data_IF_409291693613
#
_entry.id   IF_409291693613
#
_cell.length_a   1.000
_cell.length_b   1.000
_cell.length_c   1.000
_cell.angle_alpha   90.00
_cell.angle_beta   90.00
_cell.angle_gamma   90.00
#
_symmetry.space_group_name_H-M   'P 1'
#
loop_
_entity.id
_entity.type
_entity.pdbx_description
1 polymer ?
#
# COMPACT_ATOMS: atom_id res chain seq x y z
N UNK A 1 -7.49 13.93 -9.22
CA UNK A 1 -8.42 13.15 -9.30
C UNK A 1 -7.64 11.57 -9.14
N UNK A 2 -6.63 11.40 -9.99
CA UNK A 2 -6.22 10.07 -9.63
C UNK A 2 -5.84 9.40 -8.14
N UNK A 3 -5.27 10.22 -7.49
CA UNK A 3 -4.83 10.14 -6.25
C UNK A 3 -5.88 9.77 -5.25
N UNK A 4 -7.32 10.58 -5.61
CA UNK A 4 -8.21 10.08 -4.30
C UNK A 4 -9.12 9.41 -4.74
N UNK A 5 -8.50 8.67 -5.78
CA UNK A 5 -9.23 7.40 -6.15
C UNK A 5 -8.25 6.23 -5.60
N UNK A 6 -6.74 6.56 -6.36
CA UNK A 6 -5.56 5.55 -6.02
C UNK A 6 -5.48 5.33 -4.90
N UNK A 7 -5.07 6.15 -3.93
CA UNK A 7 -4.72 6.31 -2.64
C UNK A 7 -5.81 5.65 -1.62
N UNK A 8 -7.18 5.58 -1.66
CA UNK A 8 -7.71 5.16 -0.69
C UNK A 8 -7.82 3.58 -1.22
N UNK A 9 -7.67 2.88 -2.34
CA UNK A 9 -7.64 2.04 -2.81
C UNK A 9 -6.74 1.41 -2.30
N UNK A 10 -5.22 1.84 -2.44
CA UNK A 10 -4.22 1.10 -1.56
C UNK A 10 -4.25 1.26 0.07
N UNK A 11 -5.07 2.35 0.93
CA UNK A 11 -5.05 2.36 2.28
C UNK A 11 -5.74 1.12 2.42
N UNK A 12 -7.01 0.57 1.44
CA UNK A 12 -7.87 0.16 1.81
C UNK A 12 -7.47 -1.55 1.54
N UNK A 13 -7.01 -1.80 0.74
CA UNK A 13 -5.76 -3.15 0.47
C UNK A 13 -4.81 -3.59 1.55
N UNK A 14 -4.40 -2.04 2.48
CA UNK A 14 -3.67 -1.88 3.25
C UNK A 14 -4.43 -2.70 4.27
N UNK A 15 -6.13 -2.29 4.72
CA UNK A 15 -6.33 -3.08 6.09
C UNK A 15 -6.71 -4.21 5.60
N UNK A 16 -6.99 -4.77 4.39
CA UNK A 16 -7.00 -6.28 3.82
C UNK A 16 -6.14 -6.98 4.63
N UNK A 17 -5.06 -6.31 4.34
CA UNK A 17 -3.83 -7.40 4.73
C UNK A 17 -3.30 -7.36 6.21
N UNK A 18 -3.60 -5.87 7.04
CA UNK A 18 -3.77 -6.06 8.41
C UNK A 18 -4.74 -6.71 9.11
N UNK A 19 -5.72 -7.26 8.03
CA UNK A 19 -7.42 -8.14 9.17
C UNK A 19 -7.00 -9.74 8.78
N UNK A 20 -6.05 -9.81 8.05
CA UNK A 20 -5.62 -11.20 7.75
C UNK A 20 -6.53 -11.62 6.30
N UNK A 21 -7.01 -10.84 6.16
CA UNK A 21 -8.39 -11.35 4.67
C UNK A 21 -7.22 -12.12 3.61
N UNK A 22 -6.29 -11.69 2.97
CA UNK A 22 -5.51 -12.07 2.17
C UNK A 22 -4.03 -11.83 2.47
N UNK A 23 -2.86 -12.26 1.49
CA UNK A 23 -1.73 -11.92 1.99
C UNK A 23 -1.37 -11.33 1.02
N UNK A 24 -0.01 -10.38 1.08
CA UNK A 24 0.25 -9.70 0.01
C UNK A 24 0.27 -9.93 -1.34
N UNK A 25 0.69 -11.28 -1.73
CA UNK A 25 0.93 -11.46 -3.10
C UNK A 25 -0.80 -11.93 -3.79
N UNK A 26 -1.72 -12.32 -2.30
CA UNK A 26 -3.17 -12.67 -2.92
C UNK A 26 -3.99 -11.56 -3.21
N UNK A 27 -3.63 -10.40 -2.62
CA UNK A 27 -3.85 -9.57 -2.81
C UNK A 27 -3.98 -8.68 -4.20
N UNK A 28 -2.40 -8.46 -4.31
CA UNK A 28 -2.25 -7.90 -5.63
C UNK A 28 -2.58 -8.50 -6.96
N UNK A 29 -2.43 -9.87 -6.47
CA UNK A 29 -2.78 -10.55 -8.26
C UNK A 29 -4.44 -10.78 -8.16
N UNK A 30 -4.74 -10.50 -7.18
CA UNK A 30 -6.75 -10.39 -6.98
C UNK A 30 -7.00 -9.31 -7.70
N UNK A 31 -6.06 -8.24 -8.02
CA UNK A 31 -6.40 -6.84 -8.29
C UNK A 31 -5.64 -7.25 -9.82
N UNK A 32 -4.75 -7.25 -10.01
CA UNK A 32 -4.56 -7.61 -11.25
C UNK A 32 -5.36 -8.81 -12.16
N UNK A 33 -5.89 -9.38 -12.23
CA UNK A 33 -6.87 -10.47 -12.20
C UNK A 33 -7.81 -10.48 -12.31
N UNK A 34 -8.33 -9.52 -11.26
CA UNK A 34 -10.39 -9.72 -11.59
C UNK A 34 -10.37 -8.46 -11.58
N UNK A 35 -9.75 -6.89 -12.02
CA UNK A 35 -9.82 -5.70 -12.07
C UNK A 35 -9.25 -5.20 -13.57
N UNK A 36 -8.12 -5.93 -13.43
CA UNK A 36 -7.21 -5.84 -14.84
C UNK A 36 -6.00 -4.70 -14.46
N UNK A 37 -5.85 -4.36 -13.77
CA UNK A 37 -4.97 -3.61 -13.36
C UNK A 37 -3.47 -4.06 -13.00
N UNK A 38 -2.69 -3.28 -14.00
CA UNK A 38 -1.46 -3.46 -14.59
C UNK A 38 -0.58 -3.70 -13.42
N UNK A 39 -0.55 -3.20 -12.61
CA UNK A 39 -0.12 -3.54 -10.97
C UNK A 39 -0.99 -3.50 -9.76
N UNK A 40 -0.50 -4.41 -8.68
CA UNK A 40 -1.37 -4.96 -7.66
C UNK A 40 -1.22 -3.53 -6.86
N UNK A 41 -2.67 -2.86 -6.28
CA UNK A 41 -2.76 -1.68 -5.04
C UNK A 41 -1.14 -2.16 -4.00
N UNK A 42 -1.17 -2.95 -3.34
CA UNK A 42 0.40 -3.09 -2.51
C UNK A 42 1.62 -2.56 -3.57
N UNK A 43 1.78 -2.97 -4.50
CA UNK A 43 2.92 -2.84 -5.25
C UNK A 43 2.62 -1.61 -5.81
N UNK A 44 2.20 -0.86 -5.73
CA UNK A 44 1.78 0.20 -6.33
C UNK A 44 2.09 1.44 -5.32
N UNK A 45 1.40 1.02 -4.02
CA UNK A 45 1.82 1.50 -2.96
C UNK A 45 3.40 2.12 -2.48
N UNK A 46 4.33 0.93 -3.10
CA UNK A 46 5.48 0.69 -2.76
C UNK A 46 6.25 1.68 -3.71
N UNK A 47 5.53 1.48 -5.01
CA UNK A 47 6.13 2.26 -5.92
C UNK A 47 6.22 4.10 -5.94
N UNK A 48 4.57 4.30 -5.57
CA UNK A 48 4.55 5.54 -4.73
C UNK A 48 5.31 5.82 -4.14
N UNK A 49 5.51 5.10 -2.83
CA UNK A 49 6.16 5.94 -1.63
C UNK A 49 5.01 5.75 -1.08
N UNK A 50 5.04 4.81 0.37
CA UNK A 50 3.84 5.00 1.69
C UNK A 50 3.70 6.00 2.28
N UNK A 51 4.85 6.83 2.63
CA UNK A 51 5.00 7.92 3.16
C UNK A 51 3.86 8.82 2.26
N UNK A 52 4.39 8.92 1.42
CA UNK A 52 3.49 9.45 0.61
C UNK A 52 1.81 9.10 0.19
N UNK A 53 2.54 8.33 -0.02
CA UNK A 53 0.07 7.49 0.68
C UNK A 53 -0.25 8.16 1.78
N UNK A 54 0.30 7.96 3.10
CA UNK A 54 0.21 8.17 4.43
C UNK A 54 -0.39 9.77 4.07
N UNK A 55 0.43 10.68 3.61
CA UNK A 55 0.01 11.68 3.80
C UNK A 55 -1.07 12.53 2.81
N UNK A 56 -1.42 11.87 1.72
CA UNK A 56 -2.57 12.21 0.95
C UNK A 56 -3.80 11.41 1.99
N UNK A 57 -3.40 10.35 2.64
CA UNK A 57 -4.67 9.49 3.45
C UNK A 57 -4.96 11.00 4.59
N UNK A 58 -3.99 11.43 5.17
CA UNK A 58 -4.20 12.90 6.31
C UNK A 58 -5.08 13.72 5.69
N UNK A 59 -4.27 13.91 4.60
CA UNK A 59 -4.84 15.60 4.14
C UNK A 59 -6.27 15.21 3.66
N UNK A 60 -6.65 14.30 3.37
CA UNK A 60 -8.17 13.57 2.60
C UNK A 60 -8.69 13.56 3.97
N UNK A 61 -8.23 13.31 5.23
CA UNK A 61 -8.86 12.72 6.54
C UNK A 61 -9.40 14.05 7.24
N UNK A 62 -8.40 15.19 6.91
CA UNK A 62 -8.26 16.58 7.71
C UNK A 62 -9.53 17.30 7.09
N UNK A 63 -9.43 17.60 5.98
CA UNK A 63 -10.43 18.00 5.09
C UNK A 63 -11.77 17.72 4.93
N UNK A 64 -12.22 16.19 4.79
CA UNK A 64 -13.56 15.97 4.63
C UNK A 64 -13.95 15.36 5.74
N UNK A 65 -13.13 15.55 7.56
CA UNK A 65 -13.49 14.68 8.38
C UNK A 65 -14.23 13.30 8.43
N UNK A 66 -14.27 12.72 6.93
CA UNK A 66 -14.73 11.61 6.60
C UNK A 66 -14.01 10.35 6.91
N UNK A 67 -14.33 9.58 8.08
CA UNK A 67 -13.62 8.17 8.33
C UNK A 67 -13.47 7.28 7.68
N UNK A 68 -13.87 7.59 6.47
CA UNK A 68 -13.40 6.44 5.36
C UNK A 68 -11.62 6.96 4.73
N UNK A 69 -11.44 7.92 4.95
CA UNK A 69 -9.78 8.25 4.89
C UNK A 69 -9.35 8.48 5.87
N UNK A 70 -9.53 7.62 6.86
CA UNK A 70 -8.58 7.49 8.07
C UNK A 70 -7.29 6.32 7.22
N UNK A 71 -5.54 7.15 7.54
CA UNK A 71 -5.14 6.39 7.31
C UNK A 71 -5.18 4.35 8.25
N UNK A 72 -4.85 3.51 6.88
CA UNK A 72 -4.53 1.89 7.34
C UNK A 72 -3.32 2.17 8.69
N UNK A 73 -3.76 1.88 9.78
CA UNK A 73 -2.17 1.63 11.23
C UNK A 73 -0.95 1.55 10.54
N UNK A 74 -1.48 0.31 9.98
CA UNK A 74 -0.60 -0.72 9.24
C UNK A 74 0.78 0.29 8.34
N UNK A 75 0.40 1.28 7.56
CA UNK A 75 1.17 2.50 6.53
C UNK A 75 1.81 3.03 7.44
N UNK A 76 1.17 3.88 8.38
CA UNK A 76 1.54 4.16 9.65
C UNK A 76 2.80 3.72 10.54
N UNK A 77 2.70 2.67 10.52
CA UNK A 77 3.56 1.61 11.30
C UNK A 77 4.68 1.58 10.24
N UNK A 78 4.44 1.34 9.09
CA UNK A 78 5.70 1.05 7.86
C UNK A 78 6.32 2.43 7.92
N UNK A 79 5.70 3.32 7.83
CA UNK A 79 6.61 4.55 7.21
C UNK A 79 6.76 5.18 8.68
N UNK A 80 6.93 4.79 9.80
CA UNK A 80 7.44 5.45 11.32
C UNK A 80 8.90 4.35 11.43
N UNK A 81 8.59 3.15 10.66
CA UNK A 81 9.93 2.31 10.74
C UNK A 81 10.66 2.37 9.05
N UNK A 82 10.54 3.19 8.70
CA UNK A 82 11.08 3.57 7.24
C UNK A 82 10.97 2.90 6.25
N UNK A 83 10.03 1.73 6.11
CA UNK A 83 9.48 0.88 5.19
C UNK A 83 8.85 1.63 4.10
N UNK A 84 9.69 2.14 3.51
CA UNK A 84 8.78 3.56 2.81
C UNK A 84 8.24 2.81 1.05
N UNK A 85 8.97 1.98 0.96
CA UNK A 85 8.69 1.24 -0.53
C UNK A 85 9.31 1.20 -1.61
N UNK A 86 9.76 0.94 -2.44
CA UNK A 86 10.92 0.72 -3.48
C UNK A 86 12.10 1.53 -3.30
N UNK A 87 11.87 3.07 -2.98
CA UNK A 87 12.93 4.03 -2.48
C UNK A 87 13.48 3.75 -1.62
N UNK A 88 13.14 3.41 -0.22
CA UNK A 88 13.66 2.56 0.96
C UNK A 88 14.16 0.95 0.94
N UNK A 89 14.33 0.45 -0.25
CA UNK A 89 14.56 -1.02 -0.41
C UNK A 89 13.46 -2.05 0.23
N UNK A 90 12.32 -1.53 1.15
CA UNK A 90 11.42 -2.02 1.76
C UNK A 90 9.92 -1.86 1.97
N UNK A 91 9.03 -1.95 1.38
CA UNK A 91 8.15 -1.58 1.98
C UNK A 91 6.79 -2.85 2.27
N UNK A 92 5.78 -3.00 1.25
CA UNK A 92 5.33 -4.30 1.52
C UNK A 92 6.14 -5.26 1.06
N UNK A 93 7.11 -5.55 0.24
CA UNK A 93 7.68 -6.32 -0.49
C UNK A 93 9.08 -5.88 -0.20
N UNK A 94 10.29 -6.60 -0.37
CA UNK A 94 11.55 -6.43 -0.29
C UNK A 94 12.19 -6.43 -1.67
N UNK A 95 12.92 -5.33 -1.91
CA UNK A 95 13.56 -5.01 -3.37
C UNK A 95 15.06 -5.36 -3.65
N UNK A 96 14.89 -6.45 -3.93
CA UNK A 96 16.33 -7.35 -3.82
C UNK A 96 17.52 -6.35 -5.22
N UNK A 97 19.02 -6.58 -5.42
CA UNK A 97 19.43 -6.25 -5.78
C UNK A 97 19.71 -6.66 -7.17
N UNK A 98 18.95 -7.91 -7.62
CA UNK A 98 19.09 -8.64 -8.90
C UNK A 98 17.62 -7.94 -9.46
N UNK A 99 16.39 -6.96 -9.23
CA UNK A 99 15.59 -6.39 -9.31
C UNK A 99 14.46 -7.33 -9.27
N UNK A 100 14.92 -8.63 -8.63
CA UNK A 100 13.65 -9.23 -8.17
C UNK A 100 12.58 -8.59 -6.92
N UNK A 101 11.77 -9.18 -6.42
CA UNK A 101 10.99 -8.35 -5.28
C UNK A 101 9.93 -9.47 -4.82
N UNK A 102 10.06 -9.58 -3.38
CA UNK A 102 9.26 -10.70 -2.39
C UNK A 102 8.42 -9.84 -1.74
N UNK A 103 7.29 -11.15 -1.54
CA UNK A 103 6.05 -10.19 -0.27
C UNK A 103 6.80 -10.42 1.06
N UNK A 104 7.01 -9.34 2.25
CA UNK A 104 7.68 -9.46 3.19
C UNK A 104 6.84 -10.29 4.40
N UNK A 105 5.60 -10.78 3.65
CA UNK A 105 4.95 -11.91 4.79
C UNK A 105 4.89 -13.41 3.88
N UNK A 106 5.74 -13.14 2.89
CA UNK A 106 6.35 -14.62 1.81
C UNK A 106 7.42 -15.50 2.79
N UNK A 107 7.45 -15.63 3.98
CA UNK A 107 8.45 -16.53 4.60
C UNK A 107 7.77 -17.98 5.20
#
# INVERSE_FOLDING_TARGET
VVNRILVPMINEAAFIKMEGVSDIAGIDAAMKLGANHPMGPLELGDFIGLDICLAIMDVLYAETGDSKYRACPLIRKMVRGGNLGAKSGKGFYVYNADRTKTPVDAQ
#
